data_IF_715119371246
#
_entry.id   IF_715119371246
#
_cell.length_a   1.000
_cell.length_b   1.000
_cell.length_c   1.000
_cell.angle_alpha   90.00
_cell.angle_beta   90.00
_cell.angle_gamma   90.00
#
_symmetry.space_group_name_H-M   'P 1'
#
loop_
_entity.id
_entity.type
_entity.pdbx_description
1 polymer ?
#
# COMPACT_ATOMS: atom_id res chain seq x y z
N UNK A 1 -27.09 21.20 46.43
CA UNK A 1 -28.06 20.35 45.29
C UNK A 1 -25.88 20.25 44.40
N UNK A 2 -25.20 19.43 44.42
CA UNK A 2 -24.24 20.34 43.48
C UNK A 2 -24.14 19.55 42.27
N UNK A 3 -24.65 20.57 41.15
CA UNK A 3 -24.90 19.87 39.68
C UNK A 3 -23.19 19.40 39.18
N UNK A 4 -22.81 18.08 39.32
CA UNK A 4 -21.41 17.60 38.54
C UNK A 4 -21.66 17.66 37.04
N UNK A 5 -21.44 18.78 36.68
CA UNK A 5 -20.95 18.45 35.22
C UNK A 5 -20.38 17.59 34.63
N UNK A 6 -20.03 16.40 35.15
CA UNK A 6 -19.02 15.67 34.11
C UNK A 6 -19.24 16.19 32.40
N UNK A 7 -18.64 17.19 32.02
CA UNK A 7 -18.52 17.38 30.72
C UNK A 7 -17.11 16.22 30.02
N UNK A 8 -17.43 15.28 29.62
CA UNK A 8 -16.31 13.89 29.38
C UNK A 8 -15.45 14.81 28.63
N UNK A 9 -14.10 15.65 28.78
CA UNK A 9 -13.41 16.18 27.95
C UNK A 9 -12.73 14.72 27.20
N UNK A 10 -13.00 15.20 25.88
CA UNK A 10 -12.76 14.38 24.62
C UNK A 10 -11.36 14.36 24.54
N UNK A 11 -10.69 12.89 25.34
CA UNK A 11 -9.50 12.79 24.77
C UNK A 11 -8.79 13.13 23.53
N UNK A 12 -7.36 14.30 23.48
CA UNK A 12 -7.09 14.47 21.82
C UNK A 12 -6.86 13.59 21.10
N UNK A 13 -7.24 13.78 19.93
CA UNK A 13 -6.95 12.65 19.25
C UNK A 13 -5.56 12.18 19.09
N UNK A 14 -5.19 10.96 18.82
CA UNK A 14 -3.69 10.33 18.69
C UNK A 14 -2.99 11.26 17.88
N UNK A 15 -1.81 11.21 17.24
CA UNK A 15 -1.16 11.58 16.30
C UNK A 15 -1.71 10.77 14.85
N UNK A 16 -1.49 9.45 15.07
CA UNK A 16 -1.81 8.26 13.88
C UNK A 16 -3.24 8.90 13.42
N UNK A 17 -4.34 9.08 14.32
CA UNK A 17 -5.94 9.50 14.08
C UNK A 17 -6.14 10.89 13.43
N UNK A 18 -5.07 11.42 14.27
CA UNK A 18 -5.37 13.21 12.92
C UNK A 18 -4.84 12.86 11.43
N UNK A 19 -3.71 12.60 11.49
CA UNK A 19 -2.99 12.10 10.04
C UNK A 19 -4.25 11.39 9.38
N UNK A 20 -4.60 9.80 9.88
CA UNK A 20 -5.73 9.16 9.26
C UNK A 20 -7.38 10.21 8.94
N UNK A 21 -7.28 10.66 10.15
CA UNK A 21 -8.76 11.76 9.60
C UNK A 21 -8.40 12.92 8.38
N UNK A 22 -7.39 13.20 8.71
CA UNK A 22 -6.81 14.10 7.54
C UNK A 22 -6.69 13.39 6.05
N UNK A 23 -6.37 12.83 5.65
CA UNK A 23 -5.93 12.03 4.88
C UNK A 23 -7.74 11.37 4.23
N UNK A 24 -8.45 10.63 4.95
CA UNK A 24 -9.95 10.16 4.68
C UNK A 24 -10.74 12.07 3.81
N UNK A 25 -10.51 13.04 5.11
CA UNK A 25 -10.93 14.18 4.44
C UNK A 25 -10.76 14.78 3.17
N UNK A 26 -9.02 14.62 2.81
CA UNK A 26 -8.76 15.31 1.51
C UNK A 26 -9.30 14.44 0.21
N UNK A 27 -9.30 12.71 0.85
CA UNK A 27 -10.12 11.26 -0.32
C UNK A 27 -11.17 12.33 -0.32
N UNK A 28 -12.17 12.57 -0.09
CA UNK A 28 -13.41 12.79 0.04
C UNK A 28 -13.47 13.90 -0.66
N UNK A 29 -12.86 14.90 -0.50
CA UNK A 29 -12.72 16.63 -0.97
C UNK A 29 -12.36 16.11 -1.95
N UNK A 30 -11.32 15.54 -2.72
CA UNK A 30 -10.88 15.60 -3.83
C UNK A 30 -11.59 14.94 -4.92
N UNK A 31 -12.25 13.71 -4.33
CA UNK A 31 -13.36 12.90 -5.11
C UNK A 31 -14.89 13.44 -5.28
N UNK A 32 -15.07 14.70 -4.68
CA UNK A 32 -16.02 14.96 -4.30
C UNK A 32 -16.08 15.98 -5.13
N UNK A 33 -14.75 17.05 -5.53
CA UNK A 33 -14.80 18.41 -6.38
C UNK A 33 -14.52 17.69 -7.75
N UNK A 34 -14.19 16.66 -7.78
CA UNK A 34 -13.73 15.72 -9.33
C UNK A 34 -15.03 15.32 -9.95
N UNK A 35 -15.94 14.66 -9.26
CA UNK A 35 -17.53 14.87 -9.37
C UNK A 35 -18.42 15.90 -9.76
N UNK A 36 -18.07 17.29 -9.19
CA UNK A 36 -18.43 18.26 -9.65
C UNK A 36 -17.66 19.14 -10.60
N UNK A 37 -16.48 18.80 -10.91
CA UNK A 37 -16.06 19.18 -12.48
C UNK A 37 -16.21 18.42 -13.55
N UNK A 38 -15.88 16.92 -13.49
CA UNK A 38 -16.08 16.66 -14.41
C UNK A 38 -17.22 15.41 -14.66
N UNK A 39 -18.38 15.75 -13.34
CA UNK A 39 -19.74 14.82 -13.78
C UNK A 39 -19.37 13.47 -14.17
N UNK A 40 -20.34 12.97 -14.67
CA UNK A 40 -20.69 11.47 -15.72
C UNK A 40 -19.98 10.34 -15.18
N UNK A 41 -18.61 10.54 -15.70
CA UNK A 41 -17.62 9.28 -15.35
C UNK A 41 -17.03 9.08 -13.50
N UNK A 42 -16.75 10.39 -12.58
CA UNK A 42 -16.80 9.97 -11.46
C UNK A 42 -18.06 10.01 -10.66
N UNK A 43 -19.33 10.45 -10.92
CA UNK A 43 -20.65 9.91 -10.58
C UNK A 43 -20.89 8.02 -10.13
N UNK A 44 -20.38 7.36 -11.13
CA UNK A 44 -20.15 6.36 -11.29
C UNK A 44 -19.86 5.32 -10.18
N UNK A 45 -20.94 4.47 -9.83
CA UNK A 45 -19.97 3.43 -8.29
C UNK A 45 -18.61 2.71 -8.95
N UNK A 46 -18.82 2.11 -10.70
CA UNK A 46 -17.81 1.68 -11.32
C UNK A 46 -16.75 2.33 -11.10
N UNK A 47 -16.57 3.66 -11.35
CA UNK A 47 -15.50 4.18 -11.33
C UNK A 47 -14.47 4.06 -9.99
N UNK A 48 -15.08 3.66 -9.09
CA UNK A 48 -14.80 3.11 -7.47
C UNK A 48 -14.11 2.33 -7.91
N UNK A 49 -14.71 0.99 -7.94
CA UNK A 49 -14.08 -0.28 -8.64
C UNK A 49 -13.51 -0.48 -9.73
N UNK A 50 -13.13 0.46 -10.43
CA UNK A 50 -11.91 0.70 -11.48
C UNK A 50 -10.45 1.28 -10.48
N UNK A 51 -10.97 2.13 -9.79
CA UNK A 51 -9.73 2.41 -9.17
C UNK A 51 -9.12 1.04 -8.18
N UNK A 52 -10.03 0.69 -7.61
CA UNK A 52 -9.77 -0.79 -6.87
C UNK A 52 -9.08 -1.82 -7.64
N UNK A 53 -9.66 -2.09 -9.08
CA UNK A 53 -8.95 -3.12 -9.72
C UNK A 53 -7.95 -2.92 -9.97
N UNK A 54 -7.34 -1.82 -10.84
CA UNK A 54 -6.52 -0.94 -11.02
C UNK A 54 -5.43 -0.60 -9.71
N UNK A 55 -5.75 -1.12 -8.63
CA UNK A 55 -4.61 -0.87 -7.95
C UNK A 55 -4.83 -1.91 -6.47
N UNK A 56 -5.30 -3.09 -6.98
CA UNK A 56 -5.69 -4.04 -5.90
C UNK A 56 -4.06 -4.46 -5.67
N UNK A 57 -2.93 -4.51 -6.24
CA UNK A 57 -1.29 -5.33 -6.18
C UNK A 57 -0.62 -3.96 -5.50
N UNK A 58 -1.15 -2.70 -5.62
CA UNK A 58 -0.59 -1.82 -4.84
C UNK A 58 -0.68 -1.77 -3.61
N UNK A 59 -2.02 -1.53 -3.52
CA UNK A 59 -2.78 -1.90 -2.28
C UNK A 59 -1.88 -2.96 -1.01
N UNK A 60 -1.80 -3.95 -1.99
CA UNK A 60 -1.21 -5.60 -1.04
C UNK A 60 0.36 -4.80 -0.63
N UNK A 61 1.05 -4.49 -2.08
CA UNK A 61 2.23 -4.02 -1.34
C UNK A 61 2.45 -2.54 -0.89
N UNK A 62 1.75 -1.76 -0.75
CA UNK A 62 1.51 -0.30 0.11
C UNK A 62 1.29 -0.89 1.52
N UNK A 63 0.41 -2.14 1.92
CA UNK A 63 0.21 -2.56 3.47
C UNK A 63 1.53 -3.55 3.84
N UNK A 64 2.35 -4.02 3.18
CA UNK A 64 3.53 -4.39 2.98
C UNK A 64 4.78 -3.41 3.93
N UNK A 65 4.68 -2.49 2.80
CA UNK A 65 5.69 -1.15 3.04
C UNK A 65 5.05 -0.37 4.34
N UNK A 66 3.82 -0.45 4.21
CA UNK A 66 3.45 0.42 5.56
C UNK A 66 4.01 -0.49 6.94
N UNK A 67 4.00 -1.47 7.21
CA UNK A 67 4.32 -2.61 8.16
C UNK A 67 5.95 -2.26 8.25
N UNK A 68 6.98 -1.96 7.06
CA UNK A 68 8.29 -1.69 7.47
C UNK A 68 8.90 -0.55 8.05
N UNK A 69 7.48 1.05 7.08
CA UNK A 69 7.82 2.13 7.53
C UNK A 69 7.91 2.42 8.91
N UNK A 70 6.17 1.51 9.55
CA UNK A 70 6.19 1.71 11.10
C UNK A 70 7.34 1.53 11.93
N UNK A 71 8.15 0.40 11.25
CA UNK A 71 9.35 -0.24 12.06
C UNK A 71 10.41 0.60 11.69
N UNK A 72 10.60 2.17 11.36
CA UNK A 72 11.42 2.92 11.01
C UNK A 72 12.40 2.32 9.87
N UNK A 73 11.93 1.71 8.82
CA UNK A 73 12.55 0.66 8.06
C UNK A 73 12.01 1.46 6.40
N UNK A 74 12.34 0.88 5.31
CA UNK A 74 11.80 1.06 3.59
C UNK A 74 12.51 -0.13 3.31
N UNK A 75 11.34 -0.89 2.34
CA UNK A 75 12.30 -1.58 1.53
C UNK A 75 11.30 -1.41 0.25
N UNK A 76 12.85 -1.05 -0.78
CA UNK A 76 12.50 -0.47 -2.49
C UNK A 76 12.43 -1.83 -3.06
N UNK A 77 12.54 -3.13 -2.83
CA UNK A 77 12.69 -4.05 -3.30
C UNK A 77 11.10 -4.45 -4.12
N UNK A 78 10.01 -3.79 -3.12
CA UNK A 78 8.69 -4.67 -3.61
C UNK A 78 8.03 -4.75 -5.04
N UNK A 79 8.78 -3.79 -5.75
CA UNK A 79 8.21 -3.38 -7.04
C UNK A 79 8.79 -4.73 -7.87
N UNK A 80 10.68 -4.84 -7.64
CA UNK A 80 11.40 -5.45 -8.30
C UNK A 80 10.85 -7.04 -8.44
N UNK A 81 10.39 -7.27 -7.01
CA UNK A 81 9.80 -8.67 -6.52
C UNK A 81 8.40 -9.17 -7.07
N UNK A 82 7.73 -7.90 -7.56
CA UNK A 82 6.29 -8.13 -8.04
C UNK A 82 6.45 -8.35 -9.45
N UNK A 83 7.64 -7.89 -10.19
CA UNK A 83 7.90 -8.02 -11.69
C UNK A 83 8.28 -9.20 -11.70
N UNK A 84 9.33 -10.54 -10.61
CA UNK A 84 9.93 -11.33 -11.06
C UNK A 84 8.83 -12.39 -10.51
N UNK A 85 7.88 -12.42 -10.07
CA UNK A 85 6.69 -12.98 -9.48
C UNK A 85 5.85 -13.20 -10.58
N UNK A 86 5.52 -11.60 -11.13
CA UNK A 86 4.63 -11.85 -12.12
C UNK A 86 5.09 -12.87 -13.55
N UNK A 87 6.24 -12.61 -13.76
CA UNK A 87 7.15 -13.13 -14.90
C UNK A 87 7.44 -14.74 -14.62
N UNK A 88 7.71 -15.47 -13.88
CA UNK A 88 8.09 -16.42 -13.15
C UNK A 88 6.39 -17.58 -12.99
N UNK A 89 5.80 -16.77 -12.52
CA UNK A 89 4.50 -17.39 -12.53
C UNK A 89 3.76 -17.95 -13.93
N UNK A 90 3.81 -16.69 -14.83
CA UNK A 90 3.38 -16.85 -15.92
C UNK A 90 4.14 -18.40 -16.95
N UNK A 91 5.43 -17.73 -16.81
CA UNK A 91 6.03 -18.71 -17.51
C UNK A 91 5.95 -20.02 -16.92
N UNK A 92 5.78 -20.50 -15.92
CA UNK A 92 5.51 -21.46 -14.76
C UNK A 92 4.08 -21.83 -15.56
N UNK A 93 3.21 -21.21 -15.71
CA UNK A 93 1.96 -21.44 -16.19
C UNK A 93 1.90 -22.03 -17.46
N UNK A 94 2.70 -21.33 -18.35
CA UNK A 94 3.08 -21.63 -19.80
C UNK A 94 3.49 -23.22 -20.38
N UNK A 95 4.36 -23.56 -19.33
CA UNK A 95 5.38 -24.66 -19.56
C UNK A 95 4.43 -26.03 -18.51
N UNK A 96 3.23 -25.35 -18.68
CA UNK A 96 1.77 -26.62 -17.66
C UNK A 96 2.12 -26.71 -16.60
N UNK A 97 2.85 -25.79 -15.60
CA UNK A 97 2.18 -25.72 -14.24
C UNK A 97 0.71 -25.33 -13.85
N UNK A 98 0.35 -25.86 -13.06
CA UNK A 98 -1.08 -24.88 -11.88
C UNK A 98 -0.93 -23.58 -11.86
N UNK A 99 -2.05 -23.20 -11.58
CA UNK A 99 -2.49 -21.91 -10.63
C UNK A 99 -1.88 -22.05 -9.11
N UNK A 100 -2.44 -23.38 -8.76
CA UNK A 100 -2.05 -23.64 -7.57
C UNK A 100 -0.34 -23.48 -7.37
N UNK A 101 0.62 -24.41 -8.06
CA UNK A 101 1.39 -24.22 -7.96
C UNK A 101 2.31 -22.93 -8.03
N UNK A 102 1.92 -21.82 -9.07
CA UNK A 102 1.99 -20.89 -9.25
C UNK A 102 1.88 -19.98 -8.30
N UNK A 103 0.79 -20.34 -7.43
CA UNK A 103 0.40 -19.50 -6.59
C UNK A 103 1.54 -19.38 -5.42
N UNK A 104 2.03 -20.99 -5.14
CA UNK A 104 3.10 -21.20 -4.07
C UNK A 104 4.35 -20.44 -4.63
N UNK A 105 4.42 -20.55 -5.70
CA UNK A 105 5.83 -19.83 -6.09
C UNK A 105 5.82 -18.32 -6.10
N UNK A 106 4.83 -17.66 -6.15
CA UNK A 106 4.82 -16.50 -5.91
C UNK A 106 5.22 -16.44 -4.31
N UNK A 107 4.15 -17.02 -3.53
CA UNK A 107 4.58 -17.04 -2.08
C UNK A 107 6.18 -17.57 -1.44
N UNK A 108 6.45 -18.25 -2.37
CA UNK A 108 8.13 -18.56 -1.98
C UNK A 108 9.34 -17.41 -2.56
N UNK A 109 8.93 -17.39 -3.38
CA UNK A 109 9.86 -15.81 -4.49
C UNK A 109 9.69 -14.44 -3.48
N UNK A 110 8.53 -14.90 -2.96
CA UNK A 110 8.64 -13.39 -1.50
C UNK A 110 8.92 -13.62 -0.22
N UNK A 111 8.62 -14.76 -0.02
CA UNK A 111 9.14 -14.97 1.30
C UNK A 111 10.44 -15.36 1.38
N UNK A 112 11.05 -15.73 -0.38
CA UNK A 112 12.91 -15.89 -0.04
C UNK A 112 13.42 -14.46 0.34
N UNK A 113 12.92 -13.47 -0.75
CA UNK A 113 13.13 -11.98 -0.47
C UNK A 113 13.55 -11.20 0.66
N UNK A 114 11.76 -11.90 1.34
CA UNK A 114 11.42 -11.18 2.62
C UNK A 114 12.39 -11.71 4.00
N UNK A 115 12.62 -13.20 3.38
CA UNK A 115 14.04 -13.95 4.37
C UNK A 115 15.57 -13.28 4.26
N UNK A 116 15.60 -12.76 3.17
CA UNK A 116 17.28 -12.68 2.93
C UNK A 116 17.48 -11.05 3.57
N UNK A 117 16.65 -10.05 3.52
CA UNK A 117 16.19 -8.59 3.66
C UNK A 117 16.30 -8.88 4.82
N UNK A 118 15.28 -9.22 5.59
CA UNK A 118 14.84 -9.39 6.95
C UNK A 118 16.58 -9.93 7.79
N UNK A 119 16.89 -10.90 7.87
CA UNK A 119 18.07 -11.28 8.00
C UNK A 119 19.57 -10.65 7.62
N UNK A 120 19.46 -10.04 6.59
CA UNK A 120 20.48 -8.79 6.08
C UNK A 120 20.50 -7.37 7.23
N UNK A 121 19.09 -7.18 7.22
CA UNK A 121 18.95 -5.82 7.91
C UNK A 121 18.79 -6.41 9.22
N UNK A 122 18.35 -6.77 9.92
CA UNK A 122 18.23 -7.19 11.39
C UNK A 122 19.28 -7.61 12.36
N UNK A 123 19.82 -8.99 11.77
CA UNK A 123 20.83 -9.12 12.35
C UNK A 123 22.20 -8.82 11.99
N UNK A 124 22.81 -8.46 10.57
CA UNK A 124 24.35 -7.93 10.13
C UNK A 124 23.97 -6.28 10.17
N UNK A 125 22.31 -5.72 10.67
CA UNK A 125 22.27 -3.92 10.78
C UNK A 125 22.93 -3.30 9.50
N UNK A 126 22.77 -4.30 8.18
CA UNK A 126 23.25 -3.53 7.34
C UNK A 126 21.95 -2.75 6.95
N UNK A 127 21.98 -1.27 6.38
CA UNK A 127 21.18 0.21 6.39
C UNK A 127 20.08 -1.01 5.19
N UNK A 128 18.66 -0.57 5.52
CA UNK A 128 17.47 -1.05 4.43
C UNK A 128 17.65 -0.66 3.19
N UNK A 129 17.66 1.10 2.89
CA UNK A 129 18.03 1.43 1.88
C UNK A 129 19.01 0.80 0.64
N UNK A 130 20.11 0.28 1.24
CA UNK A 130 21.38 -0.35 0.67
C UNK A 130 20.97 -1.99 0.23
N UNK A 131 20.28 -2.70 1.04
CA UNK A 131 19.65 -3.90 1.08
C UNK A 131 18.68 -4.28 -0.16
N UNK A 132 17.91 -3.47 0.13
CA UNK A 132 15.96 -3.26 -0.47
C UNK A 132 16.39 -2.34 -1.75
N UNK A 133 17.18 -1.86 -1.97
CA UNK A 133 17.94 -1.18 -3.59
C UNK A 133 18.56 -2.46 -4.23
N UNK A 134 19.96 -3.35 -3.68
CA UNK A 134 20.02 -4.11 -4.40
C UNK A 134 19.39 -4.93 -4.51
N UNK A 135 18.85 -5.61 -3.43
CA UNK A 135 17.32 -6.86 -3.89
C UNK A 135 16.38 -6.33 -5.04
N UNK A 136 15.99 -4.62 -5.33
CA UNK A 136 15.35 -4.64 -6.13
C UNK A 136 15.99 -5.24 -7.53
N UNK A 137 17.68 -4.55 -7.62
CA UNK A 137 17.82 -4.98 -8.78
C UNK A 137 18.72 -6.20 -9.30
N UNK A 138 18.31 -6.79 -7.85
CA UNK A 138 18.58 -8.42 -8.53
C UNK A 138 17.23 -8.84 -8.78
N UNK A 139 16.01 -8.56 -8.15
CA UNK A 139 14.74 -9.44 -8.62
C UNK A 139 15.00 -8.59 -10.48
N UNK A 140 14.80 -7.53 -10.76
CA UNK A 140 14.55 -7.13 -11.79
C UNK A 140 15.81 -7.64 -13.12
N UNK A 141 16.73 -8.39 -12.80
CA UNK A 141 17.77 -8.71 -13.20
C UNK A 141 17.34 -10.22 -13.59
N UNK A 142 16.70 -10.71 -12.45
CA UNK A 142 16.36 -12.10 -12.73
C UNK A 142 14.88 -12.65 -13.49
N UNK A 143 14.25 -11.41 -13.48
CA UNK A 143 12.96 -11.05 -13.96
C UNK A 143 12.94 -11.45 -15.60
N UNK A 144 14.57 -10.94 -15.53
CA UNK A 144 15.25 -10.86 -17.23
C UNK A 144 15.34 -12.05 -17.86
N UNK A 145 16.18 -13.03 -16.88
CA UNK A 145 16.68 -14.46 -17.17
C UNK A 145 15.55 -14.95 -17.06
N UNK A 146 14.36 -14.83 -16.36
CA UNK A 146 13.29 -15.81 -16.68
C UNK A 146 13.09 -15.84 -18.07
N UNK A 147 12.35 -14.31 -18.61
CA UNK A 147 11.74 -14.26 -19.99
C UNK A 147 12.58 -12.64 -20.28
N UNK A 148 13.33 -12.72 -21.38
CA UNK A 148 13.45 -11.52 -22.40
C UNK A 148 12.19 -10.68 -22.94
N UNK A 149 11.44 -11.67 -23.27
CA UNK A 149 10.35 -11.47 -23.90
C UNK A 149 9.25 -11.23 -23.12
N UNK A 150 7.98 -10.33 -23.20
CA UNK A 150 6.88 -10.41 -22.85
C UNK A 150 6.32 -11.30 -23.22
N UNK A 151 5.59 -11.98 -21.91
CA UNK A 151 4.85 -13.48 -22.00
C UNK A 151 3.26 -13.00 -21.55
N UNK A 152 2.31 -13.62 -22.51
CA UNK A 152 1.01 -13.83 -22.57
C UNK A 152 0.75 -14.88 -21.83
N UNK A 153 -0.60 -14.52 -20.53
CA UNK A 153 -0.77 -15.85 -20.09
C UNK A 153 -1.61 -17.15 -21.27
N UNK A 154 -1.32 -18.06 -21.06
CA UNK A 154 -1.60 -18.77 -22.02
C UNK A 154 -2.52 -19.81 -21.14
N UNK A 155 -2.13 -19.92 -20.00
CA UNK A 155 -2.99 -21.11 -19.31
C UNK A 155 -4.85 -21.00 -18.95
N UNK A 156 -5.58 -21.56 -19.82
CA UNK A 156 -6.81 -21.30 -20.19
C UNK A 156 -7.66 -21.53 -19.09
N UNK A 157 -7.76 -22.38 -17.54
CA UNK A 157 -7.94 -22.19 -16.34
C UNK A 157 -7.73 -20.44 -15.53
N UNK A 158 -6.54 -20.12 -15.79
CA UNK A 158 -5.95 -18.45 -15.98
C UNK A 158 -7.16 -18.08 -15.84
N UNK A 159 -7.08 -18.06 -17.51
CA UNK A 159 -7.78 -16.87 -18.35
C UNK A 159 -9.32 -16.71 -17.73
N UNK A 160 -9.84 -17.76 -17.41
CA UNK A 160 -10.76 -17.45 -17.21
C UNK A 160 -11.28 -17.16 -15.89
N UNK A 161 -10.51 -17.73 -14.88
CA UNK A 161 -10.10 -16.79 -13.06
C UNK A 161 -10.21 -15.46 -13.67
N UNK A 162 -9.12 -15.11 -14.63
CA UNK A 162 -9.32 -12.91 -14.74
C UNK A 162 -10.63 -12.51 -15.52
N UNK A 163 -11.38 -14.15 -16.47
CA UNK A 163 -12.70 -12.98 -16.80
C UNK A 163 -13.51 -13.19 -15.69
N UNK A 164 -13.75 -13.53 -14.34
CA UNK A 164 -14.34 -14.03 -13.38
C UNK A 164 -14.37 -12.65 -12.92
N UNK A 165 -15.92 -12.20 -12.92
CA UNK A 165 -16.02 -10.62 -12.10
C UNK A 165 -17.05 -10.80 -11.21
N UNK A 166 -16.91 -10.28 -9.83
CA UNK A 166 -18.12 -10.13 -9.19
C UNK A 166 -18.95 -8.97 -9.73
N UNK A 167 -19.99 -9.54 -9.66
CA UNK A 167 -21.37 -8.00 -10.27
C UNK A 167 -21.98 -7.97 -9.46
N UNK A 168 -22.49 -6.48 -9.03
CA UNK A 168 -22.85 -6.04 -8.01
C UNK A 168 -24.43 -5.11 -8.82
N UNK A 169 -25.20 -5.43 -9.02
CA UNK A 169 -26.66 -4.84 -9.69
C UNK A 169 -27.11 -3.80 -8.84
N UNK A 170 -26.65 -3.50 -8.17
CA UNK A 170 -27.77 -2.77 -7.35
C UNK A 170 -26.64 -1.12 -7.67
N UNK A 171 -25.40 -1.40 -7.60
CA UNK A 171 -24.52 -0.09 -7.82
C UNK A 171 -23.96 -0.28 -9.40
N UNK A 172 -24.93 -0.83 -10.41
CA UNK A 172 -24.62 -0.45 -11.38
C UNK A 172 -25.48 0.88 -11.77
N UNK A 173 -25.16 0.84 -13.39
CA UNK A 173 -25.78 2.27 -14.20
C UNK A 173 -26.19 1.96 -15.40
N UNK A 174 -27.51 2.77 -16.33
CA UNK A 174 -27.92 2.75 -16.72
C UNK A 174 -27.29 3.20 -17.82
N UNK A 175 -26.99 2.24 -18.90
CA UNK A 175 -26.33 2.47 -20.56
C UNK A 175 -27.39 3.79 -21.28
N UNK A 176 -26.57 4.49 -21.99
CA UNK A 176 -27.76 5.20 -23.26
C UNK A 176 -28.77 4.33 -23.89
N UNK A 177 -28.65 2.66 -24.15
CA UNK A 177 -29.28 2.10 -24.55
C UNK A 177 -30.25 1.77 -23.81
N UNK A 178 -30.47 1.90 -21.91
CA UNK A 178 -31.74 1.56 -21.54
C UNK A 178 -30.91 0.57 -20.91
N UNK A 179 -30.17 -0.77 -20.92
CA UNK A 179 -29.50 -1.55 -20.32
C UNK A 179 -29.03 -1.50 -19.01
N UNK A 180 -29.33 -1.98 -17.85
CA UNK A 180 -28.42 -2.01 -16.25
C UNK A 180 -27.14 -2.53 -16.99
N UNK A 181 -26.13 -1.70 -16.48
CA UNK A 181 -25.03 -2.36 -16.74
C UNK A 181 -24.23 -2.79 -15.32
N UNK A 182 -24.30 -3.94 -14.65
CA UNK A 182 -23.75 -4.31 -13.19
C UNK A 182 -22.28 -3.89 -12.77
N UNK A 183 -22.17 -2.78 -11.57
CA UNK A 183 -20.86 -2.44 -11.22
C UNK A 183 -19.92 -4.14 -11.09
N UNK A 184 -18.66 -4.03 -11.66
CA UNK A 184 -17.92 -5.04 -11.49
C UNK A 184 -16.55 -4.93 -10.89
N UNK A 185 -16.31 -6.02 -9.89
CA UNK A 185 -15.13 -5.72 -9.30
C UNK A 185 -14.49 -7.64 -9.53
N UNK A 186 -13.14 -7.36 -9.79
CA UNK A 186 -12.29 -8.25 -9.87
C UNK A 186 -11.73 -9.07 -8.80
N UNK A 187 -11.37 -10.63 -8.82
CA UNK A 187 -11.25 -11.04 -7.57
C UNK A 187 -9.88 -10.77 -6.66
N UNK A 188 -9.15 -9.80 -7.70
CA UNK A 188 -8.04 -9.25 -7.28
C UNK A 188 -8.03 -8.36 -5.68
N UNK A 189 -9.57 -7.84 -5.86
CA UNK A 189 -10.11 -6.72 -4.62
C UNK A 189 -10.51 -7.24 -3.56
N UNK A 190 -10.83 -8.44 -3.83
CA UNK A 190 -11.10 -9.24 -2.51
C UNK A 190 -10.16 -9.78 -1.86
N UNK A 191 -8.76 -10.39 -2.80
CA UNK A 191 -7.63 -10.43 -2.09
C UNK A 191 -7.30 -9.05 -1.12
N UNK A 192 -6.95 -8.27 -2.00
CA UNK A 192 -6.30 -6.87 -1.53
C UNK A 192 -7.02 -6.11 -0.03
N UNK A 193 -8.53 -6.10 -0.10
CA UNK A 193 -9.57 -6.21 0.93
C UNK A 193 -9.12 -7.09 2.42
N UNK A 194 -8.88 -8.31 1.70
CA UNK A 194 -8.62 -9.77 3.16
C UNK A 194 -7.34 -9.00 3.48
N UNK A 195 -6.05 -8.71 3.04
CA UNK A 195 -4.83 -8.72 3.14
C UNK A 195 -4.71 -7.20 3.98
N UNK A 196 -5.46 -6.17 3.75
CA UNK A 196 -5.84 -4.98 4.34
C UNK A 196 -6.34 -5.33 5.83
N UNK A 197 -7.43 -6.20 6.12
CA UNK A 197 -8.01 -6.26 6.96
C UNK A 197 -7.47 -7.08 7.99
N UNK A 198 -6.40 -8.19 7.45
CA UNK A 198 -5.36 -9.44 7.92
C UNK A 198 -4.51 -8.42 8.82
N UNK A 199 -4.11 -7.55 7.78
CA UNK A 199 -2.69 -6.46 8.27
C UNK A 199 -3.58 -5.58 9.25
N UNK A 200 -4.56 -4.90 9.32
CA UNK A 200 -4.92 -4.03 9.97
C UNK A 200 -5.39 -4.62 11.70
N UNK A 201 -5.91 -5.91 12.04
CA UNK A 201 -5.90 -6.45 12.91
C UNK A 201 -4.57 -7.16 13.08
N UNK A 202 -3.38 -7.61 12.78
CA UNK A 202 -2.32 -7.59 13.11
C UNK A 202 -1.71 -6.45 14.45
N UNK A 203 -2.31 -5.53 13.16
CA UNK A 203 -0.94 -4.25 13.36
C UNK A 203 -2.09 -3.83 15.26
N UNK A 204 -2.90 -3.61 14.96
CA UNK A 204 -3.83 -3.25 15.84
C UNK A 204 -3.39 -4.16 17.67
N UNK A 205 -3.68 -5.66 17.32
CA UNK A 205 -4.38 -6.62 17.93
C UNK A 205 -2.90 -7.21 18.39
N UNK A 206 -1.47 -7.56 18.15
CA UNK A 206 -1.17 -8.55 17.85
C UNK A 206 -0.04 -7.72 19.01
N UNK A 207 1.00 -8.86 19.47
CA UNK A 207 2.16 -8.35 20.13
C UNK A 207 3.31 -7.55 18.77
N UNK A 208 3.35 -8.32 18.06
CA UNK A 208 4.57 -8.11 16.87
C UNK A 208 4.19 -6.77 15.91
N UNK A 209 2.31 -6.91 16.17
CA UNK A 209 2.35 -5.27 15.85
C UNK A 209 2.43 -3.91 16.88
N UNK A 210 2.37 -4.08 17.79
CA UNK A 210 2.85 -3.30 19.03
C UNK A 210 4.18 -3.37 19.06
N UNK A 211 5.27 -4.26 18.69
CA UNK A 211 6.53 -4.20 18.16
C UNK A 211 6.94 -3.13 17.61
N UNK A 212 6.47 -3.31 16.18
CA UNK A 212 6.64 -2.03 14.72
C UNK A 212 5.89 -0.95 15.32
N UNK A 213 5.18 -0.44 16.02
CA UNK A 213 5.39 0.93 16.44
C UNK A 213 6.71 0.94 17.57
N UNK A 214 6.84 0.31 18.18
CA UNK A 214 7.24 0.55 19.94
C UNK A 214 8.89 0.35 19.39
N UNK A 215 9.26 0.03 18.38
CA UNK A 215 10.69 -0.21 17.54
C UNK A 215 11.10 1.53 16.57
N UNK A 216 9.98 1.50 15.98
CA UNK A 216 10.08 3.00 14.97
C UNK A 216 9.68 4.02 15.94
N UNK A 217 8.81 3.93 17.23
CA UNK A 217 9.19 5.14 18.09
C UNK A 217 10.52 5.55 18.43
N UNK A 218 11.31 4.84 19.38
CA UNK A 218 12.53 4.66 19.75
C UNK A 218 12.90 3.24 20.07
N UNK A 219 14.18 2.39 19.30
CA UNK A 219 14.37 1.32 19.62
C UNK A 219 15.20 0.91 20.81
N UNK A 220 15.91 1.90 21.41
CA UNK A 220 16.35 1.58 22.76
C UNK A 220 15.66 1.73 23.80
N UNK A 221 14.60 2.71 23.60
CA UNK A 221 13.77 2.41 24.80
C UNK A 221 12.89 1.12 24.62
N UNK A 222 11.94 0.63 23.30
CA UNK A 222 11.41 -0.83 23.29
C UNK A 222 12.34 -1.91 23.57
N UNK A 223 13.74 -1.76 23.40
CA UNK A 223 14.57 -2.76 24.04
C UNK A 223 14.90 -2.80 25.46
N UNK A 224 14.96 -1.94 26.08
CA UNK A 224 15.08 -1.97 27.54
C UNK A 224 13.51 -1.92 27.89
N UNK A 225 12.24 -2.07 27.56
CA UNK A 225 10.88 -2.51 27.50
C UNK A 225 10.85 -3.90 27.09
N UNK A 226 11.67 -4.81 26.80
CA UNK A 226 12.17 -6.42 26.76
C UNK A 226 11.40 -6.68 25.45
N UNK A 227 11.07 -5.40 24.22
CA UNK A 227 10.96 -5.61 22.53
C UNK A 227 12.28 -6.33 21.87
N UNK A 228 12.11 -7.34 21.64
CA UNK A 228 13.10 -8.26 20.71
C UNK A 228 13.38 -7.24 19.45
N UNK A 229 14.09 -6.14 19.16
CA UNK A 229 14.19 -5.34 17.94
C UNK A 229 14.62 -6.02 17.22
N UNK A 230 15.17 -6.76 17.04
CA UNK A 230 15.75 -7.42 15.70
C UNK A 230 14.91 -8.72 15.17
N UNK A 231 14.45 -9.33 16.35
CA UNK A 231 13.29 -9.99 15.46
C UNK A 231 12.35 -9.48 15.16
N UNK A 232 11.39 -8.09 15.42
CA UNK A 232 10.72 -7.69 15.24
C UNK A 232 10.95 -6.86 13.94
N UNK A 233 12.30 -6.39 13.94
CA UNK A 233 12.29 -5.56 12.24
C UNK A 233 12.77 -7.13 11.28
N UNK A 234 12.87 -7.74 11.58
CA UNK A 234 13.05 -9.23 10.60
C UNK A 234 11.72 -9.81 10.22
N UNK A 235 10.99 -9.78 11.13
CA UNK A 235 9.30 -10.13 10.34
C UNK A 235 8.99 -8.57 9.57
N UNK A 236 9.38 -7.70 10.14
CA UNK A 236 8.66 -6.98 9.29
C UNK A 236 8.94 -6.72 7.75
N UNK A 237 10.45 -7.28 7.48
CA UNK A 237 10.37 -7.42 5.70
C UNK A 237 9.87 -8.80 5.87
N UNK A 238 9.86 -10.01 6.51
CA UNK A 238 9.41 -11.21 5.75
C UNK A 238 8.34 -10.63 5.30
N UNK A 239 6.84 -9.99 6.31
CA UNK A 239 6.00 -9.97 5.74
C UNK A 239 5.63 -8.93 4.53
N UNK A 240 6.79 -7.94 4.79
CA UNK A 240 6.85 -7.06 3.14
C UNK A 240 6.73 -8.02 1.69
N UNK A 241 8.04 -8.74 2.40
CA UNK A 241 8.51 -10.15 1.04
C UNK A 241 7.06 -10.52 0.68
N UNK A 242 6.31 -11.74 1.59
CA UNK A 242 5.42 -12.55 1.16
C UNK A 242 4.16 -11.49 1.19
N UNK A 243 3.43 -10.06 0.84
CA UNK A 243 2.74 -9.31 0.75
C UNK A 243 2.95 -9.05 -1.00
N UNK A 244 4.66 -9.04 -1.30
CA UNK A 244 5.21 -8.30 -2.64
C UNK A 244 4.35 -9.86 -3.42
N UNK A 245 5.29 -11.02 -3.06
CA UNK A 245 4.51 -12.18 -3.47
C UNK A 245 3.18 -12.25 -4.23
N UNK A 246 2.12 -12.05 -3.11
CA UNK A 246 0.61 -12.17 -2.93
C UNK A 246 0.58 -10.82 -3.75
N UNK A 247 0.67 -9.33 -4.05
CA UNK A 247 1.04 -8.40 -5.03
C UNK A 247 1.45 -9.26 -6.63
N UNK A 248 1.81 -9.69 -6.71
CA UNK A 248 2.99 -10.26 -8.08
C UNK A 248 1.74 -10.71 -8.46
N UNK A 249 1.14 -12.20 -7.91
CA UNK A 249 0.00 -12.76 -8.06
C UNK A 249 -1.23 -12.02 -8.63
N UNK A 250 -1.65 -10.94 -7.81
CA UNK A 250 -3.09 -10.21 -8.46
C UNK A 250 -2.61 -9.64 -9.31
N UNK A 251 -1.07 -8.77 -9.32
CA UNK A 251 -0.57 -7.61 -10.64
C UNK A 251 -1.20 -8.80 -11.84
N UNK A 252 -0.56 -10.08 -11.97
CA UNK A 252 -0.70 -10.60 -13.16
C UNK A 252 -2.09 -11.22 -13.27
N UNK A 253 -3.18 -11.48 -12.30
CA UNK A 253 -4.66 -11.88 -12.45
C UNK A 253 -5.33 -10.81 -13.27
N UNK A 254 -4.99 -9.16 -12.99
CA UNK A 254 -5.38 -8.05 -13.45
C UNK A 254 -4.63 -7.57 -14.98
N UNK A 255 -3.59 -8.09 -15.21
CA UNK A 255 -2.81 -7.76 -16.74
C UNK A 255 -2.71 -9.00 -17.68
N UNK A 256 -2.93 -9.82 -16.91
CA UNK A 256 -2.60 -10.88 -18.09
C UNK A 256 -1.86 -11.31 -18.92
N UNK A 257 -0.46 -10.67 -18.24
CA UNK A 257 0.84 -10.53 -19.25
C UNK A 257 1.78 -9.84 -18.30
N UNK A 258 3.56 -10.81 -18.46
CA UNK A 258 4.64 -10.16 -17.97
C UNK A 258 5.33 -9.57 -18.94
N UNK A 259 6.00 -8.48 -18.22
CA UNK A 259 7.45 -8.12 -18.71
C UNK A 259 8.46 -7.64 -17.71
N UNK A 260 9.26 -7.69 -18.45
CA UNK A 260 10.68 -6.78 -17.24
C UNK A 260 10.38 -5.97 -16.95
N UNK A 261 9.29 -4.24 -17.47
CA UNK A 261 9.17 -3.46 -16.70
C UNK A 261 7.86 -3.36 -16.07
N UNK A 262 7.50 -4.66 -15.60
CA UNK A 262 5.89 -4.73 -14.58
C UNK A 262 6.68 -4.29 -13.53
N UNK A 263 4.93 -3.30 -13.23
CA UNK A 263 5.45 -2.90 -11.46
C UNK A 263 6.49 -1.58 -11.12
N UNK A 264 6.96 -1.44 -12.61
CA UNK A 264 8.12 0.00 -12.49
C UNK A 264 7.36 0.88 -11.80
N UNK A 265 8.24 1.24 -10.73
CA UNK A 265 7.35 2.48 -9.93
C UNK A 265 6.44 2.53 -9.08
N UNK A 266 6.00 0.88 -9.05
CA UNK A 266 5.37 0.53 -7.80
C UNK A 266 5.69 0.82 -6.08
N UNK A 267 7.36 0.53 -6.04
CA UNK A 267 7.81 1.04 -4.97
C UNK A 267 7.52 2.24 -4.62
N UNK A 268 7.66 3.29 -5.55
CA UNK A 268 7.65 4.79 -5.21
C UNK A 268 5.91 5.07 -5.04
N UNK A 269 5.15 4.40 -5.89
CA UNK A 269 3.73 4.74 -5.66
C UNK A 269 3.50 4.32 -4.51
N UNK A 270 4.00 2.87 -3.62
CA UNK A 270 3.37 2.43 -2.50
C UNK A 270 3.74 3.45 -1.35
N UNK A 271 5.40 3.66 -1.47
CA UNK A 271 5.89 4.64 -0.72
C UNK A 271 4.88 6.02 -0.49
N UNK A 272 4.83 7.24 -1.57
CA UNK A 272 3.68 7.78 -1.26
C UNK A 272 2.62 7.49 -0.93
N UNK A 273 1.92 6.62 -1.26
CA UNK A 273 0.74 5.85 -0.43
C UNK A 273 0.53 5.72 0.74
N UNK A 274 1.35 5.28 1.23
CA UNK A 274 2.21 4.94 2.73
C UNK A 274 2.15 6.63 3.15
N UNK A 275 2.80 7.32 3.07
CA UNK A 275 2.69 8.85 3.15
C UNK A 275 1.96 9.52 3.28
N UNK A 276 0.91 9.65 2.41
CA UNK A 276 -0.32 10.21 2.17
C UNK A 276 -1.20 10.04 3.21
N UNK A 277 -1.34 8.21 2.78
CA UNK A 277 -1.90 7.98 4.48
C UNK A 277 -1.60 8.19 5.66
N UNK A 278 -0.41 9.00 5.76
CA UNK A 278 -0.25 9.68 7.42
C UNK A 278 1.08 8.56 8.01
N UNK A 279 1.34 7.36 7.65
CA UNK A 279 2.29 7.16 7.94
C UNK A 279 3.92 7.84 7.34
N UNK A 280 4.73 7.73 8.91
CA UNK A 280 5.64 8.48 8.68
C UNK A 280 6.89 7.74 8.39
N UNK A 281 8.09 8.48 7.38
CA UNK A 281 9.32 7.80 7.15
C UNK A 281 10.14 7.93 8.36
N UNK A 282 10.12 8.54 9.34
CA UNK A 282 10.98 8.23 10.86
C UNK A 282 10.20 6.94 11.83
N UNK A 283 9.53 6.52 11.37
CA UNK A 283 8.68 5.09 11.87
C UNK A 283 7.80 6.24 13.02
N UNK A 284 7.19 4.61 13.77
CA UNK A 284 6.61 5.28 15.29
C UNK A 284 4.95 5.75 14.81
N UNK A 285 4.80 5.60 13.99
CA UNK A 285 3.22 6.45 13.48
C UNK A 285 2.65 5.87 12.40
N UNK A 286 1.62 5.64 11.87
CA UNK A 286 0.94 4.93 10.39
C UNK A 286 -0.18 4.12 10.82
N UNK A 287 -0.62 3.70 9.86
CA UNK A 287 -1.78 3.39 9.48
C UNK A 287 -2.59 2.79 8.27
N UNK A 288 -2.49 1.46 8.51
CA UNK A 288 -2.92 0.73 6.60
C UNK A 288 -4.12 1.28 6.67
N UNK A 289 -4.88 1.41 7.04
CA UNK A 289 -6.35 1.84 6.42
C UNK A 289 -6.17 3.65 6.03
N UNK A 290 -5.38 4.42 6.77
CA UNK A 290 -5.20 5.56 5.92
C UNK A 290 -4.03 4.91 4.58
N UNK A 291 -3.05 4.28 4.97
CA UNK A 291 -2.03 3.71 3.41
C UNK A 291 -3.64 3.16 2.14
N UNK A 292 -4.30 2.58 2.65
CA UNK A 292 -5.56 2.94 1.77
C UNK A 292 -6.16 3.76 1.20
N UNK A 293 -6.60 4.79 2.14
CA UNK A 293 -7.19 5.74 1.35
C UNK A 293 -6.13 6.53 0.67
N UNK A 294 -4.75 6.44 0.84
CA UNK A 294 -3.63 6.88 0.50
C UNK A 294 -3.53 6.77 -0.81
N UNK A 295 -3.78 5.37 -1.37
CA UNK A 295 -3.49 4.56 -3.06
C UNK A 295 -4.76 5.32 -3.57
N UNK A 296 -6.06 5.77 -2.67
CA UNK A 296 -7.57 6.18 -3.36
C UNK A 296 -7.32 7.71 -4.12
N UNK A 297 -6.37 7.95 -2.74
CA UNK A 297 -5.59 9.61 -2.96
C UNK A 297 -5.03 9.66 -4.63
N UNK A 298 -4.14 8.97 -4.49
CA UNK A 298 -2.77 9.08 -5.17
C UNK A 298 -3.73 8.88 -6.36
N UNK A 299 -4.64 7.62 -6.39
CA UNK A 299 -4.96 7.36 -7.71
C UNK A 299 -6.33 7.71 -8.59
N UNK A 300 -6.89 8.86 -7.57
CA UNK A 300 -8.23 9.99 -7.90
C UNK A 300 -7.15 11.45 -8.45
N UNK A 301 -6.30 11.51 -7.68
CA UNK A 301 -5.02 12.68 -8.71
C UNK A 301 -4.68 11.91 -9.98
N UNK A 302 -4.28 10.86 -10.07
CA UNK A 302 -3.68 10.48 -11.24
C UNK A 302 -5.36 10.46 -12.24
N UNK A 303 -6.06 10.24 -11.78
CA UNK A 303 -6.95 9.92 -12.61
C UNK A 303 -8.24 11.66 -13.10
N UNK A 304 -7.68 12.45 -12.54
CA UNK A 304 -8.41 13.98 -12.65
C UNK A 304 -6.62 14.53 -13.49
N UNK A 305 -5.48 14.20 -13.39
CA UNK A 305 -4.67 14.85 -14.28
C UNK A 305 -5.16 14.06 -16.18
N UNK A 306 -5.44 13.08 -15.78
CA UNK A 306 -5.80 12.16 -17.08
C UNK A 306 -6.83 13.14 -18.09
N UNK A 307 -7.90 13.21 -17.23
CA UNK A 307 -9.12 13.43 -17.44
C UNK A 307 -9.21 15.14 -17.81
N UNK A 308 -8.04 16.18 -17.32
CA UNK A 308 -7.37 16.95 -17.38
C UNK A 308 -6.93 17.35 -19.02
N UNK A 309 -6.98 16.14 -19.93
CA UNK A 309 -5.64 16.23 -20.86
C UNK A 309 -4.74 15.93 -20.84
N UNK A 310 -4.14 15.88 -19.82
CA UNK A 310 -2.52 15.46 -19.43
C UNK A 310 -2.39 14.21 -19.36
N UNK A 311 -2.58 13.36 -20.62
CA UNK A 311 -2.38 11.52 -20.54
C UNK A 311 -0.96 11.54 -20.42
N UNK A 312 -0.20 11.65 -21.05
CA UNK A 312 1.08 11.16 -21.19
C UNK A 312 2.10 10.63 -19.43
N UNK A 313 2.42 9.86 -19.79
CA UNK A 313 3.08 9.09 -18.59
C UNK A 313 3.88 10.19 -17.44
N UNK A 314 4.64 10.93 -18.08
CA UNK A 314 5.22 12.07 -17.70
C UNK A 314 5.04 12.38 -16.82
N UNK A 315 2.96 12.98 -16.93
CA UNK A 315 2.52 13.81 -15.88
C UNK A 315 1.94 13.30 -14.47
N UNK A 316 2.01 11.71 -14.79
CA UNK A 316 1.34 10.88 -13.53
C UNK A 316 2.68 10.60 -12.64
N UNK A 317 3.83 10.61 -13.19
CA UNK A 317 5.12 10.91 -12.59
C UNK A 317 5.45 12.11 -11.64
N UNK A 318 5.24 13.12 -12.67
CA UNK A 318 5.31 14.65 -12.10
C UNK A 318 4.10 14.70 -10.45
N UNK A 319 3.11 14.71 -11.09
CA UNK A 319 2.20 14.72 -10.28
C UNK A 319 2.11 13.77 -8.66
N UNK A 320 2.58 12.61 -9.21
CA UNK A 320 3.25 11.65 -8.04
C UNK A 320 4.41 12.42 -7.02
N UNK A 321 5.17 12.97 -7.61
CA UNK A 321 6.37 13.33 -6.57
C UNK A 321 5.85 15.16 -6.08
N UNK A 322 5.25 15.79 -6.62
CA UNK A 322 4.81 16.80 -6.22
C UNK A 322 3.44 16.57 -4.76
N UNK A 323 2.71 15.63 -5.31
CA UNK A 323 1.95 15.17 -3.91
C UNK A 323 3.12 14.70 -2.97
N UNK A 324 3.67 13.52 -3.17
CA UNK A 324 4.66 13.20 -1.92
C UNK A 324 5.43 14.34 -1.25
N UNK A 325 5.76 15.41 -1.78
CA UNK A 325 6.44 16.63 -1.16
C UNK A 325 5.64 17.46 -0.17
N UNK A 326 4.05 17.54 -1.21
CA UNK A 326 3.17 18.36 -0.14
C UNK A 326 2.95 17.74 1.52
N UNK A 327 2.80 16.12 0.77
CA UNK A 327 2.17 15.62 1.94
C UNK A 327 3.21 15.42 2.99
N UNK A 328 4.33 15.36 2.80
CA UNK A 328 5.73 15.46 3.99
C UNK A 328 5.41 16.33 4.27
N UNK A 329 5.47 17.73 3.56
CA UNK A 329 5.18 19.26 4.22
C UNK A 329 4.40 19.14 4.72
N UNK A 330 2.92 19.09 4.49
CA UNK A 330 1.81 18.89 5.42
C UNK A 330 2.11 18.56 6.68
N UNK A 331 2.52 16.86 6.71
CA UNK A 331 2.54 16.02 8.25
C UNK A 331 3.66 17.06 8.79
N UNK A 332 4.66 17.69 8.28
CA UNK A 332 6.22 18.05 9.37
C UNK A 332 5.65 19.29 10.10
N UNK A 333 4.39 19.94 9.36
CA UNK A 333 3.82 21.19 9.73
C UNK A 333 2.82 20.98 10.66
N UNK A 334 1.90 19.90 10.55
CA UNK A 334 0.99 19.58 11.46
C UNK A 334 1.63 18.63 12.46
N UNK A 335 2.33 18.04 12.66
CA UNK A 335 3.85 17.43 14.15
C UNK A 335 4.09 18.08 14.61
N UNK A 336 4.93 19.41 14.05
CA UNK A 336 5.81 20.36 14.81
C UNK A 336 4.84 21.62 15.23
N UNK A 337 3.56 21.78 14.95
CA UNK A 337 2.71 22.68 15.59
C UNK A 337 2.04 21.93 16.68
N UNK A 338 1.72 20.46 16.77
CA UNK A 338 1.27 20.01 17.77
C UNK A 338 2.64 19.74 18.96
N UNK A 339 3.30 19.49 18.75
CA UNK A 339 4.88 19.03 19.41
C UNK A 339 4.83 20.49 20.30
N UNK A 340 5.12 21.82 19.47
CA UNK A 340 4.81 22.92 19.96
C UNK A 340 3.58 23.37 21.28
N UNK A 341 2.67 23.25 20.56
CA UNK A 341 1.42 23.22 21.29
C UNK A 341 1.55 22.28 22.62
N UNK A 342 1.95 21.09 22.93
CA UNK A 342 2.67 20.17 24.20
C UNK A 342 3.25 20.62 25.19
N UNK A 343 4.21 20.90 24.64
CA UNK A 343 5.25 21.64 24.85
C UNK A 343 4.66 22.96 26.01
N UNK A 344 3.87 23.85 25.75
CA UNK A 344 3.57 24.79 26.15
C UNK A 344 2.51 24.41 26.87
N UNK A 345 1.49 23.45 26.59
CA UNK A 345 0.50 22.88 27.83
C UNK A 345 1.49 22.41 29.02
N UNK A 346 2.85 21.60 28.69
CA UNK A 346 3.67 21.01 29.98
C UNK A 346 4.32 22.20 30.76
N UNK A 347 4.41 23.10 30.11
CA UNK A 347 5.19 24.64 30.88
C UNK A 347 4.23 25.49 31.69
N UNK A 348 3.17 25.55 31.29
CA UNK A 348 2.05 26.10 32.33
C UNK A 348 1.53 25.02 33.21
N UNK A 349 1.62 24.37 33.50
CA UNK A 349 1.48 22.54 34.39
C UNK A 349 2.50 22.62 35.81
N UNK A 350 3.45 23.42 35.29
CA UNK A 350 5.16 23.68 36.19
C UNK A 350 5.32 24.74 36.57
N UNK A 351 4.25 25.96 36.33
CA UNK A 351 4.03 27.46 37.05
C UNK A 351 2.82 27.32 37.91
#
# INVERSE_FOLDING_TARGET
MMRNNNLKRREPLTDTQLLLTITICIFFAMYGLAMLVWGGGFLRFQQVFDMLNNNAALIIVACGLTIVMIGGGIDISVGGVTALVVMSCIVHMNNGGSIFTAALLAIGIGLCFGLVHGFLISYLEIQPFIITLAGMFFARGMTTIVSLEPQKIAHEGFQQLMKTKIEIPWLGYIAKKGNLIPARMEIGVVVALVVLVVVFIMLKKTRLGRGFYAIGGNSQSALMLGVNVKRTRFFSYLISGLLSGIAGFVFMMHTGAGNATNAAGAEMNAIASAIIGGTLLSGGVGNVIGTFFGVLTLTTIKAIVTTSGLREPWWQSITTGAMLCFFILLQSVVLSRRAKKKAKAKDLLKE
#
